data_IF_522814952858
#
_entry.id   IF_522814952858
#
_cell.length_a   1.000
_cell.length_b   1.000
_cell.length_c   1.000
_cell.angle_alpha   90.00
_cell.angle_beta   90.00
_cell.angle_gamma   90.00
#
_symmetry.space_group_name_H-M   'P 1'
#
loop_
_entity.id
_entity.type
_entity.pdbx_description
1 polymer ?
#
# COMPACT_ATOMS: atom_id res chain seq x y z
N UNK A 1 18.95 -21.45 -9.00
CA UNK A 1 17.71 -20.71 -9.06
C UNK A 1 18.00 -19.90 -7.85
N UNK A 2 18.13 -18.64 -7.96
CA UNK A 2 18.45 -17.49 -6.92
C UNK A 2 17.59 -17.17 -6.57
N UNK A 3 17.22 -17.00 -5.20
CA UNK A 3 15.84 -17.19 -4.14
C UNK A 3 15.56 -15.70 -4.40
N UNK A 4 15.09 -14.83 -5.44
CA UNK A 4 14.72 -13.58 -5.66
C UNK A 4 13.23 -13.50 -4.49
N UNK A 5 13.78 -12.61 -3.11
CA UNK A 5 12.77 -12.65 -2.04
C UNK A 5 12.67 -11.42 -2.17
N UNK A 6 10.94 -10.66 -2.34
CA UNK A 6 10.23 -9.40 -1.14
C UNK A 6 10.14 -9.87 -0.55
N UNK A 7 10.85 -8.50 0.57
CA UNK A 7 10.50 -8.80 2.09
C UNK A 7 9.66 -6.96 2.45
N UNK A 8 9.22 -7.27 3.47
CA UNK A 8 8.94 -6.02 4.21
C UNK A 8 9.35 -5.64 5.22
N UNK A 9 9.61 -4.28 5.51
CA UNK A 9 10.26 -4.03 6.57
C UNK A 9 9.98 -2.86 6.96
N UNK A 10 10.19 -2.01 8.47
CA UNK A 10 9.84 -0.93 8.62
C UNK A 10 10.43 0.87 8.17
N UNK A 11 9.72 1.48 8.29
CA UNK A 11 10.45 2.50 7.36
C UNK A 11 11.65 3.07 8.16
N UNK A 12 12.72 3.33 7.68
CA UNK A 12 14.20 4.23 8.19
C UNK A 12 14.43 5.57 7.67
N UNK A 13 14.85 5.87 9.13
CA UNK A 13 15.47 7.49 8.45
C UNK A 13 15.98 7.92 7.32
N UNK A 14 17.09 6.89 6.87
CA UNK A 14 17.53 7.21 5.51
C UNK A 14 16.37 6.66 4.09
N UNK A 15 15.29 6.24 4.98
CA UNK A 15 14.33 6.37 3.54
C UNK A 15 13.69 7.60 3.19
N UNK A 16 13.98 8.50 4.00
CA UNK A 16 13.38 9.81 3.89
C UNK A 16 13.76 10.88 2.03
N UNK A 17 14.89 9.82 1.17
CA UNK A 17 14.64 10.24 0.05
C UNK A 17 13.85 9.34 -1.00
N UNK A 18 13.68 8.16 -0.84
CA UNK A 18 12.69 7.87 -1.82
C UNK A 18 11.43 8.02 -1.60
N UNK A 19 10.85 8.26 -0.15
CA UNK A 19 9.72 8.88 0.46
C UNK A 19 9.21 10.26 -0.44
N UNK A 20 10.34 11.10 -0.74
CA UNK A 20 10.61 12.47 -1.46
C UNK A 20 9.87 12.55 -2.60
N UNK A 21 10.90 11.60 -2.95
CA UNK A 21 10.87 11.53 -4.77
C UNK A 21 9.04 10.99 -4.97
N UNK A 22 8.76 9.76 -4.34
CA UNK A 22 7.55 8.84 -4.52
C UNK A 22 6.61 10.08 -3.78
N UNK A 23 6.36 10.44 -2.93
CA UNK A 23 4.95 10.77 -2.33
C UNK A 23 4.85 12.51 -3.39
N UNK A 24 5.78 12.99 -3.85
CA UNK A 24 6.07 14.19 -4.67
C UNK A 24 5.79 14.10 -6.63
N UNK A 25 5.99 12.76 -6.62
CA UNK A 25 5.57 12.01 -8.04
C UNK A 25 4.09 12.24 -8.81
N UNK A 26 4.03 13.42 -9.65
CA UNK A 26 2.86 13.85 -10.04
C UNK A 26 1.96 12.64 -10.72
N UNK A 27 2.29 11.68 -11.27
CA UNK A 27 1.92 10.42 -11.17
C UNK A 27 1.35 9.08 -10.34
N UNK A 28 1.91 10.00 -9.10
CA UNK A 28 0.98 8.81 -7.87
C UNK A 28 0.10 9.60 -7.28
N UNK A 29 0.08 11.04 -7.03
CA UNK A 29 -0.83 11.93 -6.41
C UNK A 29 -2.35 11.43 -6.75
N UNK A 30 -2.45 10.79 -8.27
CA UNK A 30 -4.06 10.72 -8.08
C UNK A 30 -4.24 9.34 -7.69
N UNK A 31 -3.58 8.10 -7.27
CA UNK A 31 -3.78 7.27 -6.35
C UNK A 31 -3.86 7.21 -4.85
N UNK A 32 -3.14 8.43 -4.08
CA UNK A 32 -3.29 8.92 -3.06
C UNK A 32 -4.59 10.56 -3.27
N UNK A 33 -4.73 10.72 -1.85
CA UNK A 33 -5.28 12.00 -1.79
C UNK A 33 -4.39 12.97 -1.28
N UNK A 34 -3.64 12.91 -2.07
CA UNK A 34 -2.45 14.07 -1.82
C UNK A 34 -2.80 15.06 -3.09
N UNK A 35 -3.16 16.70 -2.50
CA UNK A 35 -3.35 18.04 -2.66
C UNK A 35 -2.27 18.51 -3.27
N UNK A 36 -1.60 18.53 -2.45
CA UNK A 36 -0.32 19.11 -2.41
C UNK A 36 1.29 18.61 -2.28
N UNK A 37 2.22 18.90 -2.62
CA UNK A 37 3.56 18.33 -2.34
C UNK A 37 4.02 18.25 -0.82
N UNK A 38 4.55 17.36 -0.35
CA UNK A 38 5.39 16.81 0.07
C UNK A 38 6.10 17.96 0.86
N UNK A 39 6.98 18.48 1.70
CA UNK A 39 7.85 19.27 2.42
C UNK A 39 8.92 18.23 2.69
N UNK A 40 10.15 17.60 2.51
CA UNK A 40 10.73 16.74 3.28
C UNK A 40 10.89 16.91 4.77
N UNK A 41 10.86 18.41 5.52
CA UNK A 41 10.16 18.22 6.99
C UNK A 41 8.94 17.85 7.39
N UNK A 42 8.25 17.54 6.54
CA UNK A 42 6.93 16.84 6.98
C UNK A 42 7.09 15.35 7.03
N UNK A 43 7.92 14.78 5.89
CA UNK A 43 7.87 13.76 5.53
C UNK A 43 9.25 13.26 6.75
N UNK A 44 9.62 13.85 7.24
CA UNK A 44 10.85 14.02 8.33
C UNK A 44 10.20 13.43 9.73
N UNK A 45 9.29 14.17 9.97
CA UNK A 45 8.69 14.39 11.36
C UNK A 45 7.23 12.72 11.06
N UNK A 46 7.02 12.70 9.82
CA UNK A 46 6.44 11.33 9.64
C UNK A 46 7.36 10.23 10.18
N UNK A 47 8.57 9.83 9.41
CA UNK A 47 9.05 9.28 9.80
C UNK A 47 9.49 9.40 11.75
N UNK A 48 10.14 9.74 11.97
CA UNK A 48 10.06 10.52 13.28
C UNK A 48 9.17 9.74 13.96
N UNK A 49 7.85 9.89 13.86
CA UNK A 49 6.56 9.44 14.21
C UNK A 49 6.18 7.74 14.02
N UNK A 50 7.26 7.39 13.09
CA UNK A 50 6.41 6.15 12.56
C UNK A 50 6.88 4.76 13.51
N UNK A 51 7.28 5.05 14.39
CA UNK A 51 7.42 4.22 15.60
C UNK A 51 6.21 3.92 16.31
N UNK A 52 5.00 4.36 16.31
CA UNK A 52 4.10 4.37 17.11
C UNK A 52 3.25 3.66 16.47
N UNK A 53 2.47 2.38 17.50
CA UNK A 53 1.78 1.38 17.10
C UNK A 53 0.78 1.18 16.23
N UNK A 54 0.25 0.58 15.32
CA UNK A 54 -1.13 0.83 14.72
C UNK A 54 -2.34 1.12 15.68
N UNK A 55 -2.32 0.61 16.92
CA UNK A 55 -3.60 0.76 16.99
C UNK A 55 -3.39 2.21 18.13
N UNK A 56 -2.63 3.01 17.92
CA UNK A 56 -2.52 4.63 18.66
C UNK A 56 -2.58 5.09 16.80
N UNK A 57 -1.97 5.19 15.81
CA UNK A 57 -2.19 5.86 14.64
C UNK A 57 -3.38 5.77 13.90
N UNK A 58 -3.93 4.41 13.57
CA UNK A 58 -4.79 3.66 12.97
C UNK A 58 -4.31 3.22 11.33
N UNK A 59 -2.79 3.55 11.28
CA UNK A 59 -1.96 3.15 10.15
C UNK A 59 -0.70 2.17 10.15
N UNK A 60 0.34 2.06 9.32
CA UNK A 60 0.97 1.60 9.34
C UNK A 60 1.71 1.23 7.62
N UNK A 61 2.84 2.11 7.72
CA UNK A 61 3.20 2.02 6.55
C UNK A 61 4.91 0.77 6.37
N UNK A 62 5.27 0.35 5.60
CA UNK A 62 6.13 -0.34 5.77
C UNK A 62 6.60 -0.81 4.18
N UNK A 63 7.92 -0.21 4.42
CA UNK A 63 9.37 -0.20 2.83
C UNK A 63 9.11 -1.76 2.31
N UNK A 64 9.27 -1.84 1.06
CA UNK A 64 8.93 -3.27 0.26
C UNK A 64 10.49 -3.70 -0.33
N UNK A 65 10.92 -4.53 -0.06
CA UNK A 65 12.49 -4.56 -0.66
C UNK A 65 12.13 -5.69 -1.42
N UNK A 66 13.24 -5.58 -2.20
CA UNK A 66 13.85 -6.81 -3.27
C UNK A 66 15.15 -6.97 -2.88
N UNK A 67 15.61 -8.33 -2.58
CA UNK A 67 16.89 -9.13 -2.71
C UNK A 67 17.16 -10.07 -3.36
N UNK A 68 17.91 -9.83 -4.22
CA UNK A 68 18.73 -10.76 -5.50
C UNK A 68 19.15 -11.90 -5.01
N UNK A 69 19.82 -11.89 -3.77
CA UNK A 69 20.76 -12.76 -3.01
C UNK A 69 22.29 -12.51 -3.13
N UNK A 70 22.89 -11.47 -3.87
CA UNK A 70 23.94 -10.99 -3.77
C UNK A 70 24.44 -9.55 -3.88
N UNK A 71 23.34 -8.98 -3.98
CA UNK A 71 23.25 -7.42 -3.57
C UNK A 71 22.97 -7.06 -1.74
N UNK A 72 22.99 -6.03 -1.66
CA UNK A 72 22.11 -5.05 -0.88
C UNK A 72 20.94 -5.01 -1.56
N UNK A 73 19.60 -5.27 0.13
CA UNK A 73 18.55 -5.42 -0.40
C UNK A 73 18.22 -4.16 -1.12
N UNK A 74 16.74 -3.66 -2.15
CA UNK A 74 16.69 -2.60 -2.45
C UNK A 74 15.29 -2.33 -2.18
N UNK A 75 15.01 -0.94 -1.91
CA UNK A 75 13.45 -0.47 -1.59
C UNK A 75 13.21 -0.04 -3.11
N UNK A 76 11.89 -0.68 -2.99
CA UNK A 76 11.27 -1.17 -4.65
C UNK A 76 9.81 -0.43 -4.02
N UNK A 77 9.05 0.09 -3.10
CA UNK A 77 7.85 0.41 -3.23
C UNK A 77 7.70 0.52 -1.73
N UNK A 78 6.31 0.86 -1.25
CA UNK A 78 5.64 1.11 0.10
C UNK A 78 4.15 0.57 -0.08
N UNK A 79 4.17 -0.43 1.20
CA UNK A 79 3.00 -1.03 1.44
C UNK A 79 1.82 -0.46 2.55
N UNK A 80 0.79 -0.20 3.02
CA UNK A 80 0.33 0.95 3.58
C UNK A 80 -1.10 -0.36 4.13
N UNK A 81 -1.57 -0.06 5.89
CA UNK A 81 -2.35 -0.09 6.36
C UNK A 81 -2.60 1.12 6.89
N UNK A 82 -4.34 1.09 6.35
CA UNK A 82 -5.05 2.41 7.16
C UNK A 82 -6.27 2.16 7.59
N UNK A 83 -7.22 3.30 8.06
CA UNK A 83 -8.57 3.27 8.54
C UNK A 83 -8.49 1.65 9.58
N UNK A 84 -7.31 1.47 10.30
CA UNK A 84 -7.46 0.15 11.13
C UNK A 84 -8.25 0.51 12.39
N UNK A 85 -9.57 -0.27 12.03
CA UNK A 85 -10.05 -0.74 13.08
C UNK A 85 -10.50 -1.47 13.71
N UNK A 86 -10.01 -1.84 15.20
CA UNK A 86 -9.75 -3.58 15.92
C UNK A 86 -11.10 -3.38 16.70
N UNK A 87 -11.72 -2.95 16.91
CA UNK A 87 -12.98 -3.44 17.25
C UNK A 87 -14.35 -4.57 16.49
N UNK A 88 -13.85 -3.77 15.07
CA UNK A 88 -14.58 -4.23 13.98
C UNK A 88 -13.33 -5.37 13.00
N UNK A 89 -12.15 -5.34 12.83
CA UNK A 89 -11.05 -6.16 12.64
C UNK A 89 -11.04 -5.88 11.84
N UNK A 90 -11.35 -4.84 10.92
CA UNK A 90 -10.88 -4.65 9.38
C UNK A 90 -9.52 -3.48 9.36
N UNK A 91 -9.28 -3.56 8.00
CA UNK A 91 -7.99 -2.55 7.66
C UNK A 91 -8.44 -2.45 6.53
N UNK A 92 -7.74 -1.35 5.97
CA UNK A 92 -7.79 -0.91 4.49
C UNK A 92 -6.03 -1.46 4.24
N UNK A 93 -5.95 -0.98 2.82
CA UNK A 93 -4.25 -1.92 2.37
C UNK A 93 -4.55 -0.80 1.14
N UNK A 94 -3.61 -0.25 0.62
CA UNK A 94 -2.80 0.66 -0.14
C UNK A 94 -1.33 0.10 -0.64
N UNK A 95 -1.16 -0.04 -1.90
CA UNK A 95 0.55 -0.46 -2.34
C UNK A 95 0.77 0.51 -3.36
N UNK A 96 2.26 1.03 -3.25
CA UNK A 96 2.83 1.68 -4.37
C UNK A 96 4.15 0.42 -4.64
N UNK A 97 4.54 0.72 -5.78
CA UNK A 97 5.33 0.45 -6.40
C UNK A 97 6.09 1.48 -7.52
N UNK A 98 7.58 1.73 -6.97
CA UNK A 98 8.34 2.47 -7.88
C UNK A 98 8.26 2.38 -9.20
N UNK A 99 8.44 3.51 -10.24
CA UNK A 99 7.80 3.20 -11.47
C UNK A 99 9.24 2.39 -12.12
N UNK A 100 10.16 2.13 -12.14
CA UNK A 100 11.19 1.45 -12.42
C UNK A 100 11.22 -0.08 -12.42
N UNK A 101 10.31 -0.35 -11.08
CA UNK A 101 10.21 -1.37 -10.13
C UNK A 101 9.49 -2.66 -11.04
N UNK A 102 8.13 -1.51 -11.74
CA UNK A 102 6.48 -1.78 -11.76
C UNK A 102 6.81 -3.47 -12.69
N UNK A 103 6.01 -4.17 -12.80
CA UNK A 103 5.62 -5.35 -14.26
C UNK A 103 6.05 -6.40 -13.94
N UNK A 104 7.82 -6.50 -12.34
CA UNK A 104 8.07 -7.62 -12.28
C UNK A 104 7.61 -8.32 -11.21
N UNK A 105 6.23 -8.28 -10.77
CA UNK A 105 5.15 -9.22 -9.72
C UNK A 105 5.30 -8.65 -8.16
N UNK A 106 6.48 -7.85 -8.01
CA UNK A 106 6.73 -7.48 -6.59
C UNK A 106 5.43 -7.04 -5.47
N UNK A 107 4.70 -6.22 -6.03
CA UNK A 107 3.31 -6.05 -5.55
C UNK A 107 2.13 -7.23 -5.15
N UNK A 108 2.51 -8.13 -5.90
CA UNK A 108 2.02 -9.43 -5.69
C UNK A 108 2.58 -10.25 -4.26
N UNK A 109 3.65 -9.98 -4.45
CA UNK A 109 4.64 -10.79 -3.17
C UNK A 109 4.32 -10.15 -2.00
N UNK A 110 4.56 -8.57 -1.97
CA UNK A 110 3.85 -7.55 -1.02
C UNK A 110 2.78 -7.87 -0.50
N UNK A 111 1.69 -7.85 -1.15
CA UNK A 111 0.44 -8.21 -0.51
C UNK A 111 -0.01 -9.21 -0.16
N UNK A 112 0.85 -10.61 -0.57
CA UNK A 112 0.44 -11.32 0.45
C UNK A 112 1.26 -11.64 1.62
N UNK A 113 2.60 -11.09 1.66
CA UNK A 113 3.34 -10.94 2.59
C UNK A 113 1.86 -10.13 3.70
N UNK A 114 1.88 -9.03 3.90
CA UNK A 114 0.59 -7.93 4.37
C UNK A 114 -0.49 -8.73 4.47
N UNK A 115 -1.23 -9.54 3.91
CA UNK A 115 -2.06 -10.18 4.20
C UNK A 115 -2.08 -11.19 5.14
N UNK A 116 -0.73 -11.95 4.82
CA UNK A 116 -0.90 -13.06 5.98
C UNK A 116 -0.29 -12.09 7.31
N UNK A 117 0.07 -11.00 7.18
CA UNK A 117 0.43 -10.18 8.53
C UNK A 117 -0.61 -9.64 9.33
N UNK A 118 -1.72 -9.40 8.33
CA UNK A 118 -2.85 -8.89 8.76
C UNK A 118 -3.89 -10.13 9.17
N UNK A 119 -3.97 -11.17 8.75
CA UNK A 119 -4.93 -12.09 9.27
C UNK A 119 -3.86 -12.97 10.35
N UNK A 120 -2.49 -13.17 10.65
CA UNK A 120 -2.14 -13.96 11.63
C UNK A 120 -1.21 -13.15 12.58
N UNK A 121 -0.95 -12.21 12.60
CA UNK A 121 -0.40 -11.14 13.39
C UNK A 121 -1.28 -10.26 14.14
N UNK A 122 -2.05 -9.67 13.35
CA UNK A 122 -2.73 -8.45 13.64
C UNK A 122 -4.58 -8.88 14.10
N UNK A 123 -5.01 -10.42 13.93
CA UNK A 123 -5.85 -11.29 13.89
C UNK A 123 -6.92 -10.04 13.12
N UNK A 124 -6.99 -9.66 11.66
CA UNK A 124 -8.13 -9.06 11.12
C UNK A 124 -8.99 -10.09 10.68
N UNK A 125 -10.35 -9.60 10.46
CA UNK A 125 -11.08 -10.28 9.51
C UNK A 125 -11.43 -10.17 8.47
N UNK A 126 -11.19 -8.81 7.87
CA UNK A 126 -11.19 -8.52 6.42
C UNK A 126 -10.21 -7.25 6.30
N UNK A 127 -9.65 -7.50 4.88
CA UNK A 127 -8.62 -6.13 4.54
C UNK A 127 -9.75 -5.48 2.86
N UNK A 128 -9.55 -4.34 3.32
CA UNK A 128 -10.33 -3.89 1.82
C UNK A 128 -9.48 -2.93 1.52
N UNK A 129 -10.07 -2.12 0.58
CA UNK A 129 -9.31 -1.30 -0.39
C UNK A 129 -10.34 -1.01 -1.58
N UNK A 130 -9.81 0.60 -1.64
CA UNK A 130 -10.28 1.40 -2.64
C UNK A 130 -9.77 1.75 -3.60
N UNK A 131 -10.27 1.33 -5.16
CA UNK A 131 -9.64 1.70 -6.52
C UNK A 131 -10.50 2.32 -7.55
N UNK A 132 -9.89 3.53 -7.96
CA UNK A 132 -10.53 4.00 -9.08
C UNK A 132 -10.65 2.85 -10.23
N UNK A 133 -12.11 3.24 -10.77
CA UNK A 133 -12.65 2.27 -12.07
C UNK A 133 -11.93 2.20 -12.89
N UNK A 134 -11.30 2.83 -13.29
CA UNK A 134 -10.25 2.82 -14.53
C UNK A 134 -8.65 2.45 -14.38
N UNK A 135 -8.15 1.97 -13.15
CA UNK A 135 -7.04 1.46 -12.61
C UNK A 135 -7.33 0.25 -12.93
N UNK A 136 -6.97 -0.39 -13.94
CA UNK A 136 -7.41 -1.64 -14.16
C UNK A 136 -6.47 -2.60 -13.88
N UNK A 137 -4.48 -2.18 -13.90
CA UNK A 137 -3.99 -2.70 -13.07
C UNK A 137 -3.86 -2.77 -11.60
N UNK A 138 -3.92 -2.19 -10.77
CA UNK A 138 -4.47 -2.66 -9.66
C UNK A 138 -6.27 -3.26 -9.29
N UNK A 139 -6.91 -2.99 -10.32
CA UNK A 139 -8.18 -4.12 -10.32
C UNK A 139 -7.62 -5.50 -10.29
N UNK A 140 -6.94 -5.38 -11.30
CA UNK A 140 -6.53 -7.12 -12.22
C UNK A 140 -5.48 -7.80 -10.57
N UNK A 141 -4.81 -6.98 -10.09
CA UNK A 141 -3.67 -7.36 -9.01
C UNK A 141 -4.34 -8.35 -7.75
N UNK A 142 -5.67 -6.97 -7.55
CA UNK A 142 -6.40 -7.35 -6.12
C UNK A 142 -7.55 -8.72 -6.45
N UNK A 143 -8.38 -8.59 -7.23
CA UNK A 143 -8.88 -9.95 -7.81
C UNK A 143 -8.02 -10.76 -8.22
N UNK A 144 -6.79 -11.19 -8.52
CA UNK A 144 -6.02 -12.34 -8.61
C UNK A 144 -5.86 -12.60 -7.59
N UNK A 145 -5.78 -11.83 -6.34
CA UNK A 145 -5.46 -12.36 -5.19
C UNK A 145 -6.80 -12.68 -4.22
N UNK A 146 -7.88 -12.69 -4.87
CA UNK A 146 -8.99 -12.79 -4.09
C UNK A 146 -10.05 -11.90 -3.61
N UNK A 147 -9.70 -10.61 -3.61
CA UNK A 147 -10.10 -9.64 -3.24
C UNK A 147 -11.76 -9.58 -4.50
N UNK A 148 -12.97 -9.15 -3.58
CA UNK A 148 -14.15 -9.59 -4.23
C UNK A 148 -15.04 -7.93 -3.88
N UNK A 149 -15.31 -7.30 -5.16
CA UNK A 149 -15.76 -6.21 -5.18
C UNK A 149 -17.31 -6.09 -4.54
N UNK A 150 -17.18 -5.27 -3.13
CA UNK A 150 -18.41 -4.99 -2.27
C UNK A 150 -18.87 -3.54 -2.21
N UNK A 151 -18.32 -2.47 -3.43
CA UNK A 151 -19.16 -1.34 -3.55
C UNK A 151 -18.60 -0.84 -4.69
N UNK A 152 -19.21 0.17 -5.11
CA UNK A 152 -19.30 1.43 -6.54
C UNK A 152 -19.95 2.43 -6.27
N UNK A 153 -18.65 3.66 -6.09
CA UNK A 153 -19.15 4.97 -5.83
C UNK A 153 -19.38 5.59 -7.02
N UNK A 154 -20.39 6.32 -7.00
CA UNK A 154 -20.31 6.78 -8.80
C UNK A 154 -19.82 8.06 -8.30
N UNK A 155 -18.94 9.01 -9.55
CA UNK A 155 -18.50 9.83 -9.43
C UNK A 155 -18.09 10.12 -8.36
N UNK A 156 -17.20 9.58 -7.66
CA UNK A 156 -16.60 9.67 -6.32
C UNK A 156 -15.25 10.59 -6.43
N UNK A 157 -14.21 10.35 -7.61
CA UNK A 157 -13.21 11.20 -6.80
C UNK A 157 -13.22 12.28 -8.67
N UNK A 158 -12.57 13.31 -7.92
CA UNK A 158 -12.24 14.67 -9.18
C UNK A 158 -11.01 14.56 -9.80
N UNK A 159 -11.03 14.01 -10.94
CA UNK A 159 -9.52 13.94 -11.73
C UNK A 159 -9.25 14.53 -13.12
N UNK A 160 -8.72 15.69 -13.26
CA UNK A 160 -8.03 15.79 -14.88
C UNK A 160 -9.48 16.48 -15.37
N UNK A 161 -10.61 17.11 -14.15
CA UNK A 161 -11.50 17.64 -14.80
C UNK A 161 -12.91 16.82 -15.45
N UNK A 162 -12.93 16.18 -15.26
CA UNK A 162 -13.61 14.17 -14.69
C UNK A 162 -14.03 13.83 -13.35
N UNK A 163 -15.13 13.79 -13.53
CA UNK A 163 -15.95 12.68 -12.63
C UNK A 163 -15.35 11.18 -12.57
N UNK A 164 -14.45 10.49 -12.07
CA UNK A 164 -13.97 9.27 -11.83
C UNK A 164 -14.94 8.34 -10.67
N UNK A 165 -15.24 7.04 -10.92
CA UNK A 165 -15.92 6.11 -10.10
C UNK A 165 -14.69 5.68 -9.54
N UNK A 166 -14.79 5.36 -8.11
CA UNK A 166 -14.52 4.64 -7.17
C UNK A 166 -14.70 3.32 -6.71
N UNK A 167 -13.95 2.32 -6.78
CA UNK A 167 -15.06 0.98 -6.71
C UNK A 167 -14.28 0.14 -5.34
N UNK A 168 -15.09 -0.49 -4.36
CA UNK A 168 -14.12 -0.89 -3.09
C UNK A 168 -14.49 -2.44 -3.11
N UNK A 169 -13.17 -3.26 -2.62
CA UNK A 169 -12.82 -4.57 -2.92
C UNK A 169 -13.08 -5.28 -1.40
N UNK A 170 -12.96 -6.09 -1.24
CA UNK A 170 -12.81 -7.15 0.47
C UNK A 170 -12.57 -8.10 0.40
N UNK A 171 -11.57 -8.42 1.12
CA UNK A 171 -10.69 -9.88 1.34
C UNK A 171 -10.69 -10.09 2.61
N UNK A 172 -11.33 -11.82 2.60
CA UNK A 172 -12.05 -12.58 3.84
C UNK A 172 -10.40 -13.17 4.10
N UNK A 173 -10.82 -13.91 5.47
CA UNK A 173 -9.54 -14.80 5.53
C UNK A 173 -10.42 -16.40 5.63
N UNK A 174 -10.16 -17.29 4.47
CA UNK A 174 -10.93 -18.12 4.21
C UNK A 174 -10.16 -19.33 5.22
N UNK A 175 -9.62 -19.12 5.95
CA UNK A 175 -8.85 -20.38 6.48
C UNK A 175 -9.42 -20.22 8.37
N UNK A 176 -10.44 -19.27 8.62
CA UNK A 176 -10.98 -19.12 9.94
C UNK A 176 -12.54 -19.51 9.85
#
# INVERSE_FOLDING_TARGET
>A
MEDTTISIRALEPTDIDLLYDWENDPEVWHLGNTIAPFSRFVLEQYLVNSHEDIFSTKQLRLMIEYNDGENTAEAVGSIDLFEFEPLHRRVGIGILIAREHRRKGYAKQALKLMLDYCYNTLNIHQVFCNIEADNHESIRLFTKLGFVECGHKKQWLWRNHVWVDEIMYQHFDHHK
#
